data_IF_523624158801
#
_entry.id   IF_523624158801
#
_cell.length_a   1.000
_cell.length_b   1.000
_cell.length_c   1.000
_cell.angle_alpha   90.00
_cell.angle_beta   90.00
_cell.angle_gamma   90.00
#
_symmetry.space_group_name_H-M   'P 1'
#
loop_
_entity.id
_entity.type
_entity.pdbx_description
1 polymer ?
#
# COMPACT_ATOMS: atom_id res chain seq x y z
N UNK A 1 69.83 31.37 37.56
CA UNK A 1 69.87 31.34 36.41
C UNK A 1 68.60 30.31 35.63
N UNK A 2 67.59 31.26 35.24
CA UNK A 2 66.15 30.23 34.90
C UNK A 2 66.32 30.45 33.83
N UNK A 3 65.65 28.60 33.52
CA UNK A 3 65.29 28.75 32.05
C UNK A 3 63.96 27.75 31.70
N UNK A 4 63.16 28.31 30.95
CA UNK A 4 61.59 28.41 30.96
C UNK A 4 61.00 26.83 30.42
N UNK A 5 60.30 26.06 31.34
CA UNK A 5 59.46 25.02 30.63
C UNK A 5 58.76 25.50 29.75
N UNK A 6 58.54 25.62 28.56
CA UNK A 6 57.45 26.28 27.05
C UNK A 6 56.06 25.16 27.49
N UNK A 7 55.14 25.31 27.83
CA UNK A 7 53.93 24.82 28.31
C UNK A 7 53.30 24.84 26.73
N UNK A 8 53.03 23.53 25.67
CA UNK A 8 52.23 24.37 24.65
C UNK A 8 50.74 24.06 25.31
N UNK A 9 49.44 25.03 25.01
CA UNK A 9 48.11 24.42 25.23
C UNK A 9 47.54 24.12 24.07
N UNK A 10 47.47 23.11 23.79
CA UNK A 10 46.54 22.47 22.77
C UNK A 10 44.88 22.94 23.28
N UNK A 11 44.62 23.33 22.16
CA UNK A 11 43.15 23.87 22.30
C UNK A 11 42.42 22.85 21.76
N UNK A 12 41.78 21.81 22.36
CA UNK A 12 40.90 21.13 21.43
C UNK A 12 39.30 21.81 21.32
N UNK A 13 39.19 22.44 20.00
CA UNK A 13 37.72 22.27 19.58
C UNK A 13 37.17 21.67 19.83
N UNK A 14 36.04 21.38 20.81
CA UNK A 14 35.19 20.29 20.47
C UNK A 14 34.28 20.96 19.27
N UNK A 15 34.08 20.37 17.74
CA UNK A 15 32.80 20.40 16.93
C UNK A 15 32.09 19.88 17.68
N UNK A 16 31.01 20.83 18.31
CA UNK A 16 29.62 20.32 18.15
C UNK A 16 28.84 20.39 17.10
N UNK A 17 28.30 19.07 16.57
CA UNK A 17 27.92 18.39 15.24
C UNK A 17 26.28 18.73 15.19
N UNK A 18 26.10 20.15 15.76
CA UNK A 18 24.85 20.19 15.80
C UNK A 18 23.75 19.64 14.52
N UNK A 19 23.48 18.14 14.79
CA UNK A 19 22.36 18.38 13.80
C UNK A 19 21.11 18.97 13.58
N UNK A 20 21.23 19.97 12.77
CA UNK A 20 20.03 20.66 12.81
C UNK A 20 18.95 19.57 12.13
N UNK A 21 18.17 19.25 13.28
CA UNK A 21 16.94 18.72 12.86
C UNK A 21 15.80 19.68 12.01
N UNK A 22 15.91 19.68 10.85
CA UNK A 22 15.07 20.35 9.54
C UNK A 22 13.58 19.94 10.41
N UNK A 23 13.07 20.33 10.98
CA UNK A 23 11.27 20.19 11.30
C UNK A 23 10.47 21.16 10.43
N UNK A 24 10.49 20.96 9.15
CA UNK A 24 10.11 21.30 8.33
C UNK A 24 8.63 21.53 8.70
N UNK A 25 7.83 22.85 9.04
CA UNK A 25 6.77 22.90 9.99
C UNK A 25 5.60 22.10 8.78
N UNK A 26 5.51 20.73 9.37
CA UNK A 26 4.19 20.50 8.82
C UNK A 26 2.53 21.44 8.53
N UNK A 27 2.45 20.98 7.21
CA UNK A 27 0.93 22.00 6.52
C UNK A 27 0.09 21.75 7.96
N UNK A 28 0.02 19.82 8.77
CA UNK A 28 -0.86 19.49 9.79
C UNK A 28 -0.30 19.34 10.53
N UNK A 29 -1.02 20.26 11.54
CA UNK A 29 -1.03 19.93 13.06
C UNK A 29 -0.68 18.19 13.98
N UNK A 30 -0.25 18.06 15.09
CA UNK A 30 -0.31 16.76 15.76
C UNK A 30 -2.04 16.27 15.29
N UNK A 31 -2.54 17.41 16.28
CA UNK A 31 -3.66 17.19 15.99
C UNK A 31 -4.37 16.66 14.89
N UNK A 32 -4.26 17.45 14.06
CA UNK A 32 -5.39 17.03 12.46
C UNK A 32 -4.52 15.46 11.88
N UNK A 33 -3.23 15.33 12.19
CA UNK A 33 -2.67 13.91 12.11
C UNK A 33 -3.07 12.67 12.65
N UNK A 34 -3.90 12.98 13.80
CA UNK A 34 -4.12 11.44 14.89
C UNK A 34 -5.91 11.82 14.41
N UNK A 35 -6.17 12.45 13.70
CA UNK A 35 -7.71 12.29 13.00
C UNK A 35 -7.83 11.25 12.06
N UNK A 36 -8.80 10.40 12.44
CA UNK A 36 -9.31 8.93 11.59
C UNK A 36 -9.87 9.43 10.32
N UNK A 37 -9.75 9.05 9.49
CA UNK A 37 -10.75 8.70 8.47
C UNK A 37 -12.01 8.86 8.55
N UNK A 38 -13.23 8.90 7.49
CA UNK A 38 -14.33 8.44 7.96
C UNK A 38 -15.15 8.76 9.14
N UNK A 39 -14.51 9.37 10.09
CA UNK A 39 -14.69 9.84 11.48
C UNK A 39 -15.75 11.12 11.40
N UNK A 40 -16.06 11.43 12.86
CA UNK A 40 -17.09 12.75 12.45
C UNK A 40 -15.93 13.82 12.43
N UNK A 41 -14.29 14.03 13.29
CA UNK A 41 -13.99 14.95 12.87
C UNK A 41 -13.37 15.25 11.78
N UNK A 42 -12.82 14.09 10.53
CA UNK A 42 -12.68 14.16 9.44
C UNK A 42 -12.99 15.03 8.58
N UNK A 43 -14.71 15.85 8.92
CA UNK A 43 -15.25 16.66 8.31
C UNK A 43 -14.97 18.01 8.45
N UNK A 44 -14.17 17.85 9.36
CA UNK A 44 -13.56 19.91 9.95
C UNK A 44 -12.62 19.42 9.51
N UNK A 45 -11.62 18.33 9.11
CA UNK A 45 -10.06 18.62 9.35
C UNK A 45 -9.78 18.66 7.73
N UNK A 46 -8.61 19.32 6.84
CA UNK A 46 -8.13 19.73 5.93
C UNK A 46 -7.99 18.39 5.41
N UNK A 47 -8.43 18.50 4.17
CA UNK A 47 -8.23 16.92 3.01
C UNK A 47 -6.37 17.13 2.88
N UNK A 48 -5.41 17.83 3.36
CA UNK A 48 -4.17 17.46 2.95
C UNK A 48 -4.10 16.80 4.05
N UNK A 49 -4.53 16.53 5.68
CA UNK A 49 -4.06 16.12 6.75
C UNK A 49 -5.10 14.78 7.06
N UNK A 50 -6.30 14.24 6.26
CA UNK A 50 -6.80 13.68 6.60
C UNK A 50 -7.46 13.09 5.36
N UNK A 51 -7.47 11.81 4.91
CA UNK A 51 -8.23 11.54 3.93
C UNK A 51 -9.86 11.41 3.94
N UNK A 52 -10.36 12.44 3.11
CA UNK A 52 -11.48 12.70 2.67
C UNK A 52 -11.84 13.22 1.42
N UNK A 53 -13.12 12.75 0.77
CA UNK A 53 -14.12 11.81 1.01
C UNK A 53 -14.19 10.05 1.19
N UNK A 54 -12.80 9.84 0.68
CA UNK A 54 -11.82 8.55 0.07
C UNK A 54 -11.57 7.96 0.91
N UNK A 55 -11.75 7.88 2.28
CA UNK A 55 -11.32 7.58 3.49
C UNK A 55 -11.22 6.44 3.57
N UNK A 56 -11.65 5.29 3.20
CA UNK A 56 -12.13 4.25 3.33
C UNK A 56 -10.87 3.17 2.25
N UNK A 57 -9.58 2.86 3.12
CA UNK A 57 -8.47 2.55 1.82
C UNK A 57 -8.43 1.05 1.96
N UNK A 58 -8.62 0.62 0.52
CA UNK A 58 -8.57 -0.91 0.62
C UNK A 58 -6.90 -1.26 -0.11
N UNK A 59 -5.98 -2.31 0.48
CA UNK A 59 -4.89 -2.53 -0.06
C UNK A 59 -5.13 -3.68 -1.16
N UNK A 60 -5.68 -4.49 -2.10
CA UNK A 60 -6.18 -4.57 -2.66
C UNK A 60 -4.73 -5.87 -3.42
N UNK A 61 -5.03 -7.69 -3.25
CA UNK A 61 -4.24 -8.46 -3.61
C UNK A 61 -4.73 -9.37 -4.42
N UNK A 62 -3.58 -10.00 -5.78
CA UNK A 62 -4.46 -10.65 -6.30
C UNK A 62 -3.54 -12.04 -6.39
N UNK A 63 -3.82 -13.47 -6.46
CA UNK A 63 -3.76 -14.84 -6.66
C UNK A 63 -4.16 -15.42 -7.87
N UNK A 64 -2.91 -15.51 -8.46
CA UNK A 64 -3.10 -16.45 -9.92
C UNK A 64 -1.83 -17.21 -10.01
N UNK A 65 -2.62 -18.61 -10.23
CA UNK A 65 -1.62 -20.23 -10.16
C UNK A 65 -0.99 -19.64 -11.87
N UNK A 66 -1.22 -19.27 -12.60
CA UNK A 66 -0.32 -19.23 -14.00
C UNK A 66 1.31 -19.03 -13.56
N UNK A 67 1.89 -19.25 -14.72
CA UNK A 67 3.05 -18.77 -14.36
C UNK A 67 3.63 -17.75 -14.87
N UNK A 68 4.70 -17.02 -14.12
CA UNK A 68 5.67 -16.07 -14.35
C UNK A 68 4.85 -14.73 -13.31
N UNK A 69 4.04 -15.00 -12.75
CA UNK A 69 2.91 -14.02 -11.99
C UNK A 69 3.41 -14.22 -10.47
N UNK A 70 4.38 -13.35 -10.24
CA UNK A 70 4.82 -13.56 -8.87
C UNK A 70 5.51 -14.91 -7.86
N UNK A 71 6.17 -14.41 -6.89
CA UNK A 71 6.50 -16.24 -6.37
C UNK A 71 5.45 -17.06 -5.76
N UNK A 72 6.03 -18.07 -6.13
CA UNK A 72 5.37 -19.15 -5.55
C UNK A 72 4.38 -19.24 -4.28
N UNK A 73 4.95 -18.83 -3.11
CA UNK A 73 4.74 -18.62 -1.99
C UNK A 73 4.42 -17.49 -1.78
N UNK A 74 3.69 -16.68 -2.46
CA UNK A 74 3.23 -15.11 -2.54
C UNK A 74 1.85 -14.89 -3.29
N UNK A 75 1.22 -14.17 -3.05
CA UNK A 75 0.29 -13.28 -3.38
C UNK A 75 0.84 -12.04 -3.92
N UNK A 76 0.05 -11.18 -4.99
CA UNK A 76 0.77 -10.00 -5.74
C UNK A 76 0.07 -8.60 -5.41
N UNK A 77 0.42 -7.70 -5.42
CA UNK A 77 -0.12 -6.57 -5.49
C UNK A 77 -1.03 -6.20 -6.67
N UNK A 78 -2.24 -5.85 -5.88
CA UNK A 78 -3.44 -5.39 -7.33
C UNK A 78 -3.17 -3.51 -6.94
N UNK A 79 -3.40 -2.67 -6.01
CA UNK A 79 -3.19 -1.63 -5.70
C UNK A 79 -3.35 -1.40 -4.48
N UNK A 80 -3.65 0.11 -4.39
CA UNK A 80 -4.21 0.80 -2.92
C UNK A 80 -5.46 1.67 -3.30
N UNK A 81 -6.72 1.61 -3.35
CA UNK A 81 -7.84 2.14 -3.30
C UNK A 81 -8.52 3.07 -2.52
N UNK A 82 -8.72 3.91 -2.53
CA UNK A 82 -10.00 5.17 -1.96
C UNK A 82 -11.29 4.78 -1.80
N UNK A 83 -12.05 4.12 -1.37
CA UNK A 83 -13.39 4.37 -1.25
C UNK A 83 -13.99 5.11 -0.32
N UNK A 84 -15.48 6.01 -0.61
CA UNK A 84 -16.11 6.46 0.25
C UNK A 84 -16.24 5.77 1.28
N UNK A 85 -16.85 6.28 2.60
CA UNK A 85 -17.02 5.74 3.98
C UNK A 85 -18.24 4.79 3.81
N UNK A 86 -19.17 4.89 2.86
CA UNK A 86 -20.35 3.64 2.86
C UNK A 86 -19.70 2.49 2.14
N UNK A 87 -18.63 2.50 1.20
CA UNK A 87 -18.21 1.88 0.10
C UNK A 87 -18.44 2.06 -1.16
N UNK A 88 -18.95 3.15 -1.86
CA UNK A 88 -18.92 3.49 -3.18
C UNK A 88 -17.77 4.31 -3.37
N UNK A 89 -16.81 4.42 -4.75
CA UNK A 89 -16.11 5.12 -4.84
C UNK A 89 -16.09 5.92 -5.86
N UNK A 90 -14.90 6.54 -6.09
CA UNK A 90 -14.42 7.29 -7.35
C UNK A 90 -13.55 6.83 -7.91
N UNK A 91 -13.36 7.18 -9.00
CA UNK A 91 -12.44 6.96 -10.24
C UNK A 91 -11.52 8.10 -10.77
N UNK A 92 -10.70 8.22 -11.11
CA UNK A 92 -9.71 8.98 -12.57
C UNK A 92 -10.47 10.37 -11.60
N UNK A 93 -9.82 11.28 -10.89
CA UNK A 93 -10.01 12.42 -10.41
C UNK A 93 -9.41 13.69 -10.49
N UNK A 94 -8.13 13.35 -11.33
CA UNK A 94 -7.40 14.47 -12.06
C UNK A 94 -6.76 13.47 -13.23
N UNK A 95 -7.25 14.48 -14.13
CA UNK A 95 -6.69 13.89 -15.83
C UNK A 95 -5.06 14.54 -15.74
N UNK A 96 -5.11 15.67 -15.00
CA UNK A 96 -3.88 16.43 -15.58
C UNK A 96 -2.56 16.18 -14.67
N UNK A 97 -2.82 14.81 -13.50
CA UNK A 97 -2.09 14.06 -13.15
C UNK A 97 -1.85 12.86 -13.64
N UNK A 98 -2.64 11.97 -14.36
CA UNK A 98 -2.26 11.07 -15.49
C UNK A 98 -1.12 11.30 -15.82
N UNK A 99 0.17 10.18 -15.29
CA UNK A 99 1.11 9.97 -15.83
C UNK A 99 1.36 8.75 -16.37
N UNK A 100 2.34 8.51 -17.23
CA UNK A 100 2.72 7.56 -18.12
C UNK A 100 4.58 7.60 -17.73
N UNK A 101 5.00 6.08 -17.97
CA UNK A 101 6.74 6.08 -17.37
C UNK A 101 6.94 6.21 -16.19
N UNK A 102 6.22 5.57 -15.55
CA UNK A 102 6.08 5.35 -13.95
C UNK A 102 7.53 4.94 -13.52
N UNK A 103 7.33 3.30 -14.12
CA UNK A 103 9.42 2.96 -14.56
C UNK A 103 10.23 4.55 -14.11
N UNK A 104 10.74 5.31 -15.69
CA UNK A 104 11.03 6.39 -15.41
C UNK A 104 10.89 6.83 -14.48
N UNK A 105 10.12 7.50 -13.66
CA UNK A 105 9.45 8.57 -13.15
C UNK A 105 10.63 7.89 -11.84
N UNK A 106 10.27 6.86 -11.13
CA UNK A 106 10.98 5.95 -10.27
C UNK A 106 12.47 6.37 -10.35
N UNK A 107 13.05 5.72 -11.19
CA UNK A 107 14.39 5.97 -12.17
C UNK A 107 15.25 7.59 -11.62
N UNK A 108 14.37 8.34 -12.37
CA UNK A 108 14.33 9.91 -11.74
C UNK A 108 14.71 10.44 -10.39
N UNK A 109 13.68 9.50 -9.56
CA UNK A 109 13.64 10.03 -7.92
C UNK A 109 14.38 8.93 -7.00
N UNK A 110 15.52 7.89 -7.87
CA UNK A 110 16.43 7.08 -7.66
C UNK A 110 16.11 5.92 -6.75
N UNK A 111 14.44 5.57 -7.23
CA UNK A 111 13.71 4.60 -6.56
C UNK A 111 13.87 3.12 -6.96
N UNK A 112 15.04 2.61 -6.88
CA UNK A 112 15.64 1.40 -7.92
C UNK A 112 15.35 0.39 -7.12
N UNK A 113 15.13 0.07 -5.80
CA UNK A 113 15.15 -0.99 -4.83
C UNK A 113 13.46 -1.47 -4.53
N UNK A 114 12.66 -0.20 -4.90
CA UNK A 114 11.07 -0.23 -4.99
C UNK A 114 10.50 -0.54 -6.64
N UNK A 115 11.21 -0.01 -7.24
CA UNK A 115 10.94 -0.61 -8.91
C UNK A 115 11.15 -2.30 -9.28
N UNK A 116 12.38 -2.29 -8.59
CA UNK A 116 12.74 -3.78 -8.55
C UNK A 116 11.42 -4.93 -7.30
N UNK A 117 11.05 -3.93 -6.79
CA UNK A 117 10.03 -4.94 -5.94
C UNK A 117 8.88 -4.86 -6.77
N UNK A 118 8.68 -3.93 -7.49
CA UNK A 118 7.32 -3.96 -8.03
C UNK A 118 7.04 -4.88 -9.13
N UNK A 119 8.61 -5.18 -10.20
CA UNK A 119 8.56 -5.87 -10.97
C UNK A 119 8.36 -7.11 -10.75
N UNK A 120 8.45 -7.55 -9.39
CA UNK A 120 8.36 -9.20 -8.70
C UNK A 120 6.79 -9.15 -8.11
N UNK A 121 6.35 -8.09 -7.26
CA UNK A 121 5.52 -8.24 -6.93
C UNK A 121 4.36 -7.59 -6.98
N UNK A 122 4.43 -7.06 -8.49
CA UNK A 122 3.23 -6.01 -8.72
C UNK A 122 3.18 -5.83 -10.12
N UNK A 123 2.85 -7.14 -10.60
CA UNK A 123 3.07 -7.48 -11.83
C UNK A 123 1.23 -7.30 -12.41
N UNK A 124 0.68 -7.64 -13.76
CA UNK A 124 -0.13 -7.04 -14.93
C UNK A 124 -0.42 -8.52 -14.95
N UNK A 125 -1.86 -8.89 -14.04
CA UNK A 125 -2.65 -10.27 -14.14
C UNK A 125 -4.15 -10.54 -15.54
N UNK A 126 -3.33 -10.35 -16.74
CA UNK A 126 -4.41 -10.27 -17.58
C UNK A 126 -5.40 -11.12 -17.15
N UNK A 127 -5.63 -11.74 -16.27
CA UNK A 127 -6.80 -12.89 -15.75
C UNK A 127 -7.72 -11.86 -15.15
N UNK A 128 -6.99 -11.15 -14.61
CA UNK A 128 -8.11 -10.52 -13.65
C UNK A 128 -8.15 -9.05 -13.82
N UNK A 129 -6.91 -8.60 -14.24
CA UNK A 129 -7.38 -7.08 -15.19
C UNK A 129 -7.76 -7.02 -16.49
N UNK A 130 -8.57 -8.04 -17.06
CA UNK A 130 -9.12 -7.39 -17.94
C UNK A 130 -8.84 -7.30 -19.31
N UNK A 131 -7.78 -6.95 -19.53
CA UNK A 131 -6.67 -6.26 -20.64
C UNK A 131 -5.53 -6.93 -20.63
N UNK A 132 -5.02 -7.12 -21.98
CA UNK A 132 -3.46 -7.74 -22.25
C UNK A 132 -2.55 -6.26 -22.16
N UNK A 133 -1.41 -6.04 -21.10
CA UNK A 133 -0.79 -4.94 -20.80
C UNK A 133 0.80 -5.97 -19.85
N UNK A 134 1.30 -4.86 -19.85
CA UNK A 134 2.67 -4.94 -19.48
C UNK A 134 2.25 -4.42 -17.90
N UNK A 135 3.39 -4.90 -16.98
CA UNK A 135 3.12 -4.18 -15.26
C UNK A 135 3.17 -2.61 -15.21
N UNK A 136 3.73 -1.81 -16.24
CA UNK A 136 3.94 -0.37 -16.80
C UNK A 136 2.03 -0.28 -16.75
N UNK A 137 1.50 -0.49 -17.69
CA UNK A 137 0.08 -0.33 -18.37
C UNK A 137 -0.75 -0.67 -16.67
N UNK A 138 -0.60 -1.13 -15.91
CA UNK A 138 -0.79 -1.67 -14.40
C UNK A 138 -1.11 -0.59 -13.57
N UNK A 139 0.29 0.05 -13.77
CA UNK A 139 0.94 1.44 -12.85
C UNK A 139 0.35 2.43 -12.82
N UNK A 140 0.08 2.68 -14.39
CA UNK A 140 0.01 3.53 -14.76
C UNK A 140 -2.12 4.04 -14.22
N UNK A 141 -2.35 2.84 -14.60
CA UNK A 141 -3.98 2.46 -14.20
C UNK A 141 -4.40 2.81 -13.26
N UNK A 142 -3.29 1.94 -12.37
CA UNK A 142 -4.05 2.09 -10.07
C UNK A 142 -3.40 3.53 -10.01
N UNK A 143 -2.53 4.13 -10.75
CA UNK A 143 -2.01 5.79 -10.75
C UNK A 143 -2.92 6.67 -10.80
N UNK A 144 -3.75 6.52 -12.29
CA UNK A 144 -4.10 7.61 -12.62
C UNK A 144 -6.16 6.81 -12.12
N UNK A 145 -6.48 5.93 -11.95
CA UNK A 145 -8.05 5.81 -11.61
C UNK A 145 -7.64 5.50 -10.07
N UNK A 146 -7.33 5.42 -8.94
CA UNK A 146 -7.20 5.68 -8.05
C UNK A 146 -6.05 6.47 -6.86
N UNK A 147 -4.56 6.14 -7.44
CA UNK A 147 -3.84 7.55 -6.79
C UNK A 147 -4.43 8.93 -6.75
N UNK A 148 -4.66 9.44 -7.87
CA UNK A 148 -5.47 10.40 -8.23
C UNK A 148 -6.54 11.31 -7.72
N UNK A 149 -7.07 10.02 -6.74
CA UNK A 149 -8.16 10.69 -5.40
C UNK A 149 -7.55 10.70 -4.13
N UNK A 150 -6.66 10.58 -4.09
CA UNK A 150 -5.98 10.75 -2.84
C UNK A 150 -5.58 11.65 -2.43
N UNK A 151 -6.81 12.97 -1.19
CA UNK A 151 -6.42 14.14 -1.32
C UNK A 151 -5.14 14.58 -0.36
N UNK A 152 -4.81 13.35 0.40
CA UNK A 152 -3.39 13.77 1.04
C UNK A 152 -2.49 13.62 0.16
N UNK A 153 -2.25 13.38 -1.25
CA UNK A 153 -1.60 13.15 -1.94
C UNK A 153 -1.63 14.36 -3.04
N UNK A 154 -1.98 15.42 -3.21
CA UNK A 154 -2.74 16.65 -3.63
C UNK A 154 -1.38 17.47 -3.62
N UNK A 155 -0.67 17.67 -5.43
CA UNK A 155 0.52 19.11 -4.75
C UNK A 155 0.42 20.13 -4.31
N UNK A 156 -0.78 20.48 -4.20
CA UNK A 156 -0.95 21.86 -3.12
C UNK A 156 -0.85 21.26 -1.40
N UNK A 157 -0.91 19.71 -0.99
CA UNK A 157 -1.04 19.82 -0.25
C UNK A 157 1.27 19.77 0.54
N UNK A 158 1.89 19.78 -0.31
CA UNK A 158 3.00 19.89 -0.08
C UNK A 158 3.59 21.17 -0.27
N UNK A 159 4.47 21.84 1.35
CA UNK A 159 5.00 22.97 1.03
C UNK A 159 6.24 23.11 0.19
N UNK A 160 6.97 22.01 -0.24
CA UNK A 160 8.01 21.60 -1.07
C UNK A 160 7.98 20.64 -2.20
N UNK A 161 6.92 21.06 -2.92
CA UNK A 161 6.33 20.17 -4.22
C UNK A 161 7.68 19.76 -5.12
N UNK A 162 7.80 18.55 -5.37
CA UNK A 162 8.46 18.24 -6.52
C UNK A 162 7.65 17.42 -7.38
N UNK A 163 7.77 17.74 -8.93
CA UNK A 163 6.85 16.89 -9.81
C UNK A 163 6.57 15.38 -9.63
N UNK A 164 5.81 14.86 -9.46
CA UNK A 164 5.45 13.48 -9.41
C UNK A 164 6.04 13.20 -8.03
N UNK A 165 5.98 13.93 -7.14
CA UNK A 165 6.74 13.44 -5.64
C UNK A 165 5.29 12.56 -5.09
N UNK A 166 4.49 12.77 -5.36
CA UNK A 166 3.10 12.42 -4.94
C UNK A 166 2.67 10.82 -5.96
N UNK A 167 3.07 10.52 -6.92
CA UNK A 167 2.91 8.84 -7.60
C UNK A 167 4.17 8.53 -6.71
N UNK A 168 5.07 9.08 -6.71
CA UNK A 168 6.41 8.17 -6.04
C UNK A 168 6.19 7.72 -4.63
N UNK A 169 5.23 8.71 -3.68
CA UNK A 169 4.77 8.24 -2.54
C UNK A 169 3.65 7.46 -2.24
N UNK A 170 2.58 7.61 -3.36
CA UNK A 170 1.44 6.53 -3.72
C UNK A 170 2.42 5.19 -3.89
N UNK A 171 3.14 4.95 -4.86
CA UNK A 171 3.68 3.62 -4.47
C UNK A 171 4.65 2.94 -3.84
N UNK A 172 5.43 3.96 -3.10
CA UNK A 172 5.94 3.43 -1.77
C UNK A 172 4.75 3.09 -0.98
N UNK A 173 3.65 3.51 -0.35
CA UNK A 173 3.31 3.46 0.28
C UNK A 173 1.92 1.86 0.35
N UNK A 174 1.68 2.09 -1.23
CA UNK A 174 1.16 0.66 -2.12
C UNK A 174 2.32 -0.87 -1.40
N UNK A 175 3.06 -0.44 -1.81
CA UNK A 175 4.48 -1.67 -1.04
C UNK A 175 4.69 -1.85 0.25
N UNK A 176 4.81 -0.38 0.91
CA UNK A 176 4.69 -1.06 2.58
C UNK A 176 3.25 -1.66 3.00
N UNK A 177 2.45 -1.14 2.88
CA UNK A 177 1.21 -1.43 2.97
C UNK A 177 1.03 -3.38 2.99
N UNK A 178 1.11 -3.73 1.46
CA UNK A 178 1.33 -4.90 1.08
C UNK A 178 2.49 -6.09 1.72
N UNK A 179 3.18 -5.13 2.19
CA UNK A 179 4.43 -5.98 3.02
C UNK A 179 3.85 -6.59 4.55
N UNK A 180 2.87 -5.64 5.03
CA UNK A 180 1.92 -5.86 6.45
C UNK A 180 1.31 -6.89 6.39
N UNK A 181 0.92 -7.10 5.30
CA UNK A 181 -0.43 -7.91 4.54
C UNK A 181 -0.11 -9.60 4.12
N UNK A 182 0.85 -10.16 4.51
CA UNK A 182 1.09 -11.50 4.12
C UNK A 182 0.30 -12.57 3.66
N UNK A 183 -0.71 -12.50 2.72
CA UNK A 183 -1.80 -13.19 2.78
C UNK A 183 -1.49 -14.60 2.66
N UNK A 184 -0.16 -15.08 1.83
CA UNK A 184 -0.33 -16.75 1.95
C UNK A 184 0.60 -16.96 3.26
N UNK A 185 0.79 -16.56 3.87
CA UNK A 185 1.34 -16.71 5.51
C UNK A 185 0.10 -16.77 6.28
N UNK A 186 -0.72 -16.02 6.46
CA UNK A 186 -2.25 -15.87 6.98
C UNK A 186 -2.78 -17.04 7.15
N UNK A 187 -3.11 -17.52 5.69
CA UNK A 187 -3.80 -18.67 5.03
C UNK A 187 -3.11 -20.03 5.51
N UNK A 188 -2.03 -20.09 5.41
CA UNK A 188 -0.92 -21.18 5.77
C UNK A 188 -1.22 -21.29 7.30
N UNK A 189 -1.46 -20.33 7.97
CA UNK A 189 -1.38 -20.33 9.31
C UNK A 189 -2.37 -20.90 9.94
N UNK A 190 -3.28 -21.23 9.24
CA UNK A 190 -4.40 -22.31 9.34
C UNK A 190 -4.88 -23.09 8.70
N UNK A 191 -3.60 -24.02 8.03
CA UNK A 191 -3.41 -25.33 7.11
C UNK A 191 -4.33 -24.99 5.78
N UNK A 192 -4.80 -23.68 5.05
CA UNK A 192 -4.74 -23.30 4.02
C UNK A 192 -3.96 -23.07 2.66
N UNK A 193 -3.75 -23.81 1.83
CA UNK A 193 -2.28 -23.98 1.32
C UNK A 193 -2.24 -24.07 -0.05
N UNK A 194 -1.84 -23.97 -0.48
CA UNK A 194 -2.00 -24.33 -2.17
C UNK A 194 -1.71 -25.68 -2.33
N UNK A 195 -2.80 -26.34 -3.34
CA UNK A 195 -3.10 -27.61 -3.53
C UNK A 195 -4.04 -27.90 -4.66
N UNK A 196 -4.02 -29.00 -5.35
CA UNK A 196 -4.08 -29.22 -6.44
C UNK A 196 -5.95 -30.40 -5.76
N UNK A 197 -5.60 -31.04 -4.88
CA UNK A 197 -6.78 -32.15 -4.15
C UNK A 197 -7.50 -31.73 -2.73
N UNK A 198 -7.37 -30.64 -2.57
CA UNK A 198 -8.27 -30.14 -1.56
C UNK A 198 -8.70 -29.14 -1.58
N UNK A 199 -9.87 -28.89 -1.78
CA UNK A 199 -11.05 -27.76 -1.52
C UNK A 199 -11.65 -27.21 0.03
N UNK A 200 -11.71 -25.76 0.13
CA UNK A 200 -12.58 -25.22 1.58
C UNK A 200 -12.89 -24.70 1.29
N UNK A 201 -13.96 -24.66 2.55
CA UNK A 201 -15.27 -23.55 2.85
C UNK A 201 -15.10 -22.94 2.81
N UNK A 202 -15.79 -21.41 2.65
CA UNK A 202 -15.81 -19.96 2.74
C UNK A 202 -15.63 -19.98 4.17
N UNK A 203 -16.55 -20.30 4.88
CA UNK A 203 -16.28 -19.97 6.38
C UNK A 203 -14.57 -19.93 7.35
N UNK A 204 -13.96 -21.44 6.55
CA UNK A 204 -12.86 -21.52 6.90
C UNK A 204 -11.57 -20.45 6.97
N UNK A 205 -12.02 -20.30 5.45
CA UNK A 205 -11.56 -19.13 5.02
C UNK A 205 -11.23 -17.31 5.91
N UNK A 206 -12.54 -17.42 5.86
CA UNK A 206 -13.55 -15.99 6.72
C UNK A 206 -12.60 -16.07 8.04
N UNK A 207 -12.91 -17.20 8.88
CA UNK A 207 -12.08 -17.19 10.13
C UNK A 207 -10.81 -17.15 10.01
N UNK A 208 -10.45 -17.68 9.18
CA UNK A 208 -8.79 -17.64 9.04
C UNK A 208 -8.27 -16.66 8.75
N UNK A 209 -8.71 -15.51 7.78
CA UNK A 209 -8.51 -14.05 7.97
C UNK A 209 -8.90 -13.07 9.33
N UNK A 210 -9.63 -13.51 9.86
CA UNK A 210 -10.79 -12.91 11.01
C UNK A 210 -9.46 -13.09 12.02
N UNK A 211 -8.85 -14.22 12.16
CA UNK A 211 -8.03 -14.65 12.96
C UNK A 211 -6.16 -13.78 13.14
N UNK A 212 -6.01 -13.69 11.53
CA UNK A 212 -4.69 -13.44 10.98
C UNK A 212 -4.78 -11.80 11.23
N UNK A 213 -5.79 -10.80 11.30
CA UNK A 213 -5.83 -9.33 11.12
C UNK A 213 -6.90 -8.73 12.28
N UNK A 214 -6.81 -9.91 13.42
CA UNK A 214 -6.79 -9.25 14.53
C UNK A 214 -8.67 -8.61 14.97
N UNK A 215 -9.48 -9.50 14.21
CA UNK A 215 -10.95 -9.93 14.05
C UNK A 215 -11.37 -8.90 12.82
N UNK A 216 -10.73 -8.21 11.84
CA UNK A 216 -10.91 -7.78 10.72
C UNK A 216 -11.37 -8.81 9.65
N UNK A 217 -12.74 -8.98 9.02
CA UNK A 217 -12.55 -10.14 7.45
C UNK A 217 -12.64 -8.80 6.57
N UNK A 218 -11.54 -8.91 5.42
CA UNK A 218 -11.16 -8.74 4.39
C UNK A 218 -12.57 -9.12 3.42
N UNK A 219 -12.37 -8.42 2.11
CA UNK A 219 -13.07 -9.07 0.91
C UNK A 219 -12.55 -10.36 0.79
N UNK A 220 -12.69 -11.44 -0.19
CA UNK A 220 -12.61 -12.53 -0.11
C UNK A 220 -13.05 -13.01 -1.72
N UNK A 221 -12.14 -12.91 -3.05
CA UNK A 221 -12.85 -12.84 -4.20
C UNK A 221 -12.35 -14.18 -4.72
N UNK A 222 -13.69 -14.98 -5.44
CA UNK A 222 -13.06 -15.75 -6.17
C UNK A 222 -13.36 -15.75 -7.75
N UNK A 223 -12.59 -16.19 -8.93
CA UNK A 223 -13.12 -16.70 -10.29
C UNK A 223 -13.47 -18.28 -10.34
N UNK A 224 -15.00 -18.14 -10.11
CA UNK A 224 -15.50 -19.36 -10.44
C UNK A 224 -15.45 -19.72 -9.18
N UNK A 225 -14.45 -21.29 -8.67
CA UNK A 225 -14.76 -21.39 -7.09
C UNK A 225 -13.08 -21.50 -7.54
N UNK A 226 -11.43 -20.46 -8.17
CA UNK A 226 -10.56 -20.31 -7.62
C UNK A 226 -10.80 -18.90 -6.84
N UNK A 227 -9.98 -19.33 -5.59
CA UNK A 227 -9.68 -18.05 -4.70
C UNK A 227 -8.56 -17.24 -5.85
N UNK A 228 -8.79 -15.86 -5.61
CA UNK A 228 -8.33 -15.14 -7.05
C UNK A 228 -8.26 -13.59 -6.00
N UNK A 229 -8.60 -13.21 -5.28
CA UNK A 229 -8.57 -11.44 -4.45
C UNK A 229 -9.23 -11.63 -2.98
N UNK A 230 -8.09 -10.96 -2.61
CA UNK A 230 -8.52 -10.60 -0.96
C UNK A 230 -8.05 -9.06 -1.17
N UNK A 231 -9.09 -8.43 -0.27
CA UNK A 231 -9.18 -6.90 -0.11
C UNK A 231 -9.24 -6.51 1.51
N UNK A 232 -8.03 -5.99 1.86
CA UNK A 232 -8.01 -5.40 2.96
C UNK A 232 -8.18 -3.50 3.33
N UNK A 233 -9.47 -4.14 4.52
CA UNK A 233 -9.66 -2.63 4.82
C UNK A 233 -9.49 -1.67 5.82
N UNK A 234 -8.97 -0.43 5.41
CA UNK A 234 -7.99 0.55 6.55
C UNK A 234 -8.96 1.61 6.62
N UNK A 235 -9.61 2.18 7.75
CA UNK A 235 -9.51 3.63 7.75
C UNK A 235 -8.20 4.26 7.99
N UNK A 236 -7.56 5.57 8.11
CA UNK A 236 -6.01 5.75 7.95
C UNK A 236 -6.54 7.37 8.91
N UNK A 237 -5.33 7.40 9.65
CA UNK A 237 -4.86 8.55 10.47
C UNK A 237 -3.78 9.03 10.03
N UNK A 238 -3.89 10.43 9.74
CA UNK A 238 -2.94 11.28 8.94
C UNK A 238 -3.12 11.34 7.61
N UNK A 239 -1.51 11.22 6.77
CA UNK A 239 -1.74 11.35 5.06
C UNK A 239 -1.55 9.86 4.82
N UNK A 240 -1.62 9.47 3.32
CA UNK A 240 -1.17 8.12 2.85
C UNK A 240 0.26 7.55 3.02
N UNK A 241 0.77 9.06 2.72
CA UNK A 241 2.19 8.71 3.16
C UNK A 241 2.70 8.62 4.10
N UNK A 242 3.34 7.45 5.04
CA UNK A 242 3.28 7.21 6.37
C UNK A 242 2.51 7.40 7.84
N UNK A 243 1.16 7.03 7.20
CA UNK A 243 -0.22 7.14 8.05
C UNK A 243 -0.29 6.44 8.66
N UNK A 244 -1.05 6.05 9.63
CA UNK A 244 -1.22 4.94 10.69
C UNK A 244 -2.94 4.33 9.82
N UNK A 245 -2.61 3.05 9.40
CA UNK A 245 -3.65 2.15 8.62
C UNK A 245 -4.25 1.26 9.91
N UNK A 246 -5.42 1.78 10.03
CA UNK A 246 -6.17 1.49 11.26
C UNK A 246 -7.50 -0.10 10.35
N UNK A 247 -7.09 -1.26 10.57
CA UNK A 247 -8.04 -1.94 10.24
C UNK A 247 -9.67 -1.99 10.66
N UNK A 248 -10.37 -2.20 9.39
CA UNK A 248 -11.59 -2.51 9.82
C UNK A 248 -12.36 -3.66 8.27
N UNK A 249 -13.51 -3.69 8.79
CA UNK A 249 -14.08 -4.83 8.06
C UNK A 249 -14.87 -4.64 6.58
N UNK A 250 -14.60 -4.96 6.11
CA UNK A 250 -14.86 -5.19 4.35
C UNK A 250 -16.54 -4.68 4.30
N UNK A 251 -16.61 -3.81 3.57
CA UNK A 251 -18.37 -3.08 2.80
C UNK A 251 -19.07 -4.68 1.42
N UNK A 252 -18.11 -5.33 1.34
CA UNK A 252 -18.55 -5.78 0.09
C UNK A 252 -18.50 -7.50 1.10
N UNK A 253 -19.50 -7.53 0.58
CA UNK A 253 -19.75 -9.67 0.84
C UNK A 253 -18.73 -10.52 -0.07
N UNK A 254 -18.47 -11.73 0.34
CA UNK A 254 -17.53 -12.51 -0.75
C UNK A 254 -18.25 -12.83 -1.78
N UNK A 255 -17.86 -12.89 -3.36
CA UNK A 255 -18.54 -13.56 -3.95
C UNK A 255 -18.06 -15.02 -4.25
N UNK A 256 -17.27 -15.77 -3.57
CA UNK A 256 -16.75 -17.19 -3.27
C UNK A 256 -17.68 -17.92 -2.97
N UNK A 257 -18.00 -19.16 -3.59
CA UNK A 257 -19.12 -20.18 -3.14
C UNK A 257 -18.39 -20.67 -1.55
N UNK A 258 -20.10 -20.97 -1.04
CA UNK A 258 -19.75 -21.82 0.10
C UNK A 258 -18.68 -22.55 0.77
N UNK A 259 -18.91 -23.49 -0.14
CA UNK A 259 -17.99 -24.77 0.06
C UNK A 259 -17.04 -24.87 -1.43
N UNK A 260 -15.94 -25.86 -1.96
CA UNK A 260 -15.31 -26.12 -3.18
C UNK A 260 -14.59 -25.28 -3.33
N UNK A 261 -14.45 -24.43 -2.51
CA UNK A 261 -12.99 -23.31 -2.90
C UNK A 261 -11.92 -23.61 -3.76
N UNK A 262 -11.03 -23.68 -4.27
CA UNK A 262 -9.69 -23.85 -4.63
C UNK A 262 -8.69 -23.01 -4.57
N UNK A 263 -7.31 -23.73 -4.40
CA UNK A 263 -6.32 -22.70 -4.02
C UNK A 263 -5.25 -23.45 -4.59
N UNK A 264 -4.79 -23.31 -5.69
CA UNK A 264 -3.91 -24.35 -6.49
C UNK A 264 -2.23 -23.97 -6.07
N UNK A 265 -1.69 -24.93 -6.32
CA UNK A 265 -0.01 -23.77 -6.38
C UNK A 265 0.42 -23.32 -7.64
N UNK A 266 1.00 -22.19 -7.60
CA UNK A 266 1.02 -21.61 -9.17
C UNK A 266 2.16 -22.64 -9.79
N UNK A 267 2.24 -22.41 -10.85
CA UNK A 267 2.81 -23.33 -12.22
C UNK A 267 3.80 -22.81 -11.81
N UNK A 268 5.07 -23.47 -11.82
CA UNK A 268 6.34 -23.00 -12.34
C UNK A 268 6.73 -22.82 -13.76
N UNK A 269 7.24 -21.28 -13.86
CA UNK A 269 7.73 -21.16 -15.07
C UNK A 269 8.71 -21.82 -16.10
N UNK A 270 8.59 -22.39 -16.69
CA UNK A 270 9.58 -23.16 -17.57
C UNK A 270 10.47 -22.78 -18.00
#
# INVERSE_FOLDING_TARGET
MSSLYRFALASAALLSTATATFHGSDICSRHDTNVLSCSAAALNTSDCCVESPGGLLLQTQLYNWNPGLGPDDSWTIHGLWGDFCNGSYTSSCDNARNYTNIAGILKEYQQYSLLEYMREYWLNDPVVTTTNGTAEDLWEHEWAKHGTCMTTLEPTCYMHYTPYLELVQFLQEVVYLYKTLPTHEYLASCGIVPTNSTTYALADVEQCFMKATGGYLPHIGCTGNYLSEVWYYHHLAGKVKGGEYVPTNTTYASNCPSQGIMYPPKLSSS
#
